data_IF_289447853735
#
_entry.id   IF_289447853735
#
_cell.length_a   1.000
_cell.length_b   1.000
_cell.length_c   1.000
_cell.angle_alpha   90.00
_cell.angle_beta   90.00
_cell.angle_gamma   90.00
#
_symmetry.space_group_name_H-M   'P 1'
#
loop_
_entity.id
_entity.type
_entity.pdbx_description
1 polymer ?
#
# COMPACT_ATOMS: atom_id res chain seq x y z
N UNK A 1 -19.97 -36.19 35.46
CA UNK A 1 -20.10 -36.13 33.86
C UNK A 1 -20.23 -34.56 33.58
N UNK A 2 -21.55 -34.22 33.94
CA UNK A 2 -21.71 -33.09 33.13
C UNK A 2 -20.79 -31.41 33.37
N UNK A 3 -20.58 -31.65 34.63
CA UNK A 3 -19.22 -30.93 35.02
C UNK A 3 -18.06 -31.02 34.18
N UNK A 4 -17.76 -31.74 34.04
CA UNK A 4 -16.30 -32.32 33.03
C UNK A 4 -16.32 -32.12 31.69
N UNK A 5 -17.58 -31.98 31.04
CA UNK A 5 -18.26 -31.53 29.79
C UNK A 5 -17.77 -29.92 29.98
N UNK A 6 -18.70 -29.45 30.93
CA UNK A 6 -18.60 -28.25 30.84
C UNK A 6 -17.32 -27.21 30.98
N UNK A 7 -16.44 -27.77 32.17
CA UNK A 7 -15.03 -27.78 32.19
C UNK A 7 -14.01 -27.53 30.73
N UNK A 8 -14.17 -28.82 29.52
CA UNK A 8 -13.63 -29.10 28.74
C UNK A 8 -14.08 -27.97 28.06
N UNK A 9 -15.69 -27.58 27.95
CA UNK A 9 -16.23 -26.85 26.82
C UNK A 9 -15.58 -25.20 26.88
N UNK A 10 -15.34 -24.71 28.53
CA UNK A 10 -14.91 -23.66 28.29
C UNK A 10 -13.46 -23.39 28.10
N UNK A 11 -12.35 -24.65 27.98
CA UNK A 11 -11.05 -24.56 27.97
C UNK A 11 -11.15 -24.55 26.34
N UNK A 12 -11.57 -25.47 25.64
CA UNK A 12 -12.04 -25.06 24.45
C UNK A 12 -12.29 -23.43 23.94
N UNK A 13 -12.98 -23.37 24.31
CA UNK A 13 -13.04 -22.01 24.37
C UNK A 13 -12.15 -20.80 24.21
N UNK A 14 -11.55 -20.68 25.37
CA UNK A 14 -10.42 -19.99 25.79
C UNK A 14 -8.84 -20.04 24.57
N UNK A 15 -8.69 -21.45 24.43
CA UNK A 15 -7.95 -21.87 22.87
C UNK A 15 -8.19 -20.80 21.86
N UNK A 16 -9.64 -21.48 21.10
CA UNK A 16 -10.18 -20.65 20.22
C UNK A 16 -9.51 -19.28 20.30
N UNK A 17 -10.30 -18.28 21.05
CA UNK A 17 -10.15 -16.96 21.18
C UNK A 17 -8.70 -16.55 20.94
N UNK A 18 -8.03 -17.48 21.95
CA UNK A 18 -6.49 -17.08 21.88
C UNK A 18 -5.85 -17.32 20.67
N UNK A 19 -6.04 -18.27 20.03
CA UNK A 19 -5.47 -18.55 18.62
C UNK A 19 -6.12 -17.39 17.69
N UNK A 20 -7.25 -17.18 17.62
CA UNK A 20 -7.80 -16.36 16.68
C UNK A 20 -7.24 -14.83 17.22
N UNK A 21 -6.78 -14.44 18.37
CA UNK A 21 -5.88 -13.23 18.47
C UNK A 21 -4.76 -13.24 17.92
N UNK A 22 -3.96 -13.97 18.61
CA UNK A 22 -3.12 -14.84 17.69
C UNK A 22 -2.54 -14.56 16.37
N UNK A 23 -3.77 -15.23 15.38
CA UNK A 23 -3.42 -15.18 13.80
C UNK A 23 -3.62 -13.72 13.53
N UNK A 24 -4.97 -12.76 13.77
CA UNK A 24 -5.05 -11.62 13.71
C UNK A 24 -4.48 -10.03 13.85
N UNK A 25 -3.17 -10.97 15.10
CA UNK A 25 -1.76 -10.15 15.26
C UNK A 25 -0.56 -10.54 14.62
N UNK A 26 -0.68 -11.39 13.83
CA UNK A 26 0.11 -12.08 12.96
C UNK A 26 0.41 -11.04 11.71
N UNK A 27 0.81 -10.00 11.81
CA UNK A 27 0.92 -8.93 10.50
C UNK A 27 1.77 -9.64 9.38
N UNK A 28 0.85 -9.78 8.06
CA UNK A 28 1.78 -10.23 7.07
C UNK A 28 3.24 -9.58 6.69
N UNK A 29 4.31 -10.39 6.31
CA UNK A 29 5.64 -9.78 6.53
C UNK A 29 5.43 -8.72 5.57
N UNK A 30 6.08 -7.61 5.99
CA UNK A 30 6.18 -6.12 5.23
C UNK A 30 6.63 -6.62 3.79
N UNK A 31 6.17 -6.84 3.06
CA UNK A 31 6.77 -7.28 1.51
C UNK A 31 7.06 -5.96 0.72
N UNK A 32 8.73 -5.82 0.13
CA UNK A 32 8.97 -4.82 -0.02
C UNK A 32 8.52 -5.17 -1.68
N UNK A 33 7.81 -3.85 -1.37
CA UNK A 33 7.22 -3.64 -3.17
C UNK A 33 7.87 -2.96 -3.61
N UNK A 34 9.12 -2.75 -4.49
CA UNK A 34 10.18 -2.21 -5.39
C UNK A 34 9.20 -1.22 -6.70
N UNK A 35 8.60 -0.25 -6.07
CA UNK A 35 7.86 0.78 -6.81
C UNK A 35 8.37 1.05 -8.30
N UNK A 36 9.68 1.47 -8.03
CA UNK A 36 10.30 2.20 -8.97
C UNK A 36 11.75 1.35 -9.60
N UNK A 37 11.57 1.12 -10.77
CA UNK A 37 12.61 0.41 -11.49
C UNK A 37 12.96 1.74 -12.28
N UNK A 38 13.82 2.46 -11.54
CA UNK A 38 14.91 3.73 -12.89
C UNK A 38 14.67 3.06 -14.16
N UNK A 39 14.27 4.19 -14.53
CA UNK A 39 14.38 4.22 -16.31
C UNK A 39 16.06 4.19 -16.39
N UNK A 40 16.27 3.28 -17.71
CA UNK A 40 17.56 3.59 -18.22
C UNK A 40 18.05 4.50 -18.89
N UNK A 41 18.51 5.34 -19.04
CA UNK A 41 19.08 6.53 -19.87
C UNK A 41 19.23 6.81 -20.81
N UNK A 42 18.49 5.62 -21.87
CA UNK A 42 18.13 5.70 -23.17
C UNK A 42 16.61 5.91 -22.90
N UNK A 43 16.02 5.00 -21.97
CA UNK A 43 14.35 5.02 -21.94
C UNK A 43 14.04 6.23 -21.65
N UNK A 44 15.05 6.97 -20.63
CA UNK A 44 14.27 8.62 -20.80
C UNK A 44 15.07 9.63 -21.62
N UNK A 45 15.55 9.48 -22.81
CA UNK A 45 15.93 10.37 -24.15
C UNK A 45 14.87 10.05 -25.04
N UNK A 46 14.28 8.68 -24.89
CA UNK A 46 13.88 8.04 -26.42
C UNK A 46 12.54 8.64 -25.54
N UNK A 47 11.70 8.82 -24.62
CA UNK A 47 10.56 9.45 -23.99
C UNK A 47 10.54 10.24 -23.11
N UNK A 48 11.12 11.33 -23.82
CA UNK A 48 10.71 12.70 -23.10
C UNK A 48 9.59 13.03 -23.64
N UNK A 49 8.74 13.35 -22.35
CA UNK A 49 7.87 14.47 -22.97
C UNK A 49 8.58 15.90 -23.64
N UNK A 50 7.45 16.42 -24.47
CA UNK A 50 8.12 17.64 -25.18
C UNK A 50 7.73 18.96 -23.98
N UNK A 51 8.64 19.52 -24.01
CA UNK A 51 8.58 21.12 -23.01
C UNK A 51 7.68 21.91 -23.27
N UNK A 52 6.87 21.78 -24.45
CA UNK A 52 5.59 22.09 -24.27
C UNK A 52 4.54 21.65 -23.64
N UNK A 53 4.52 20.54 -23.24
CA UNK A 53 3.93 20.04 -22.60
C UNK A 53 4.16 19.45 -21.37
N UNK A 54 4.79 19.83 -21.17
CA UNK A 54 5.98 20.41 -19.36
C UNK A 54 5.43 21.71 -18.43
N UNK A 55 5.91 22.48 -19.69
CA UNK A 55 5.74 23.75 -19.42
C UNK A 55 4.51 24.72 -19.38
N UNK A 56 3.57 24.02 -20.29
CA UNK A 56 2.37 24.27 -20.58
C UNK A 56 1.68 25.70 -19.54
N UNK A 57 1.44 24.90 -18.00
CA UNK A 57 1.08 25.50 -16.80
C UNK A 57 1.78 26.78 -16.29
N UNK A 58 2.72 27.14 -16.84
CA UNK A 58 3.53 28.12 -16.66
C UNK A 58 3.05 29.50 -17.25
N UNK A 59 2.50 28.88 -18.61
CA UNK A 59 2.12 30.12 -19.85
C UNK A 59 0.72 30.14 -19.80
N UNK A 60 0.31 29.19 -19.61
CA UNK A 60 -1.52 29.08 -19.61
C UNK A 60 -2.07 30.32 -18.43
N UNK A 61 -1.15 30.40 -17.09
CA UNK A 61 -1.96 31.15 -16.03
C UNK A 61 -1.23 32.78 -16.08
N UNK A 62 -0.40 33.57 -17.39
CA UNK A 62 0.29 34.56 -17.60
C UNK A 62 -0.60 35.46 -18.60
N UNK A 63 -1.69 36.23 -18.10
CA UNK A 63 -2.60 37.23 -19.03
C UNK A 63 -1.35 37.97 -19.87
N UNK A 64 -0.87 37.83 -20.38
CA UNK A 64 0.38 38.32 -21.38
C UNK A 64 -0.40 39.20 -22.61
N UNK A 65 -1.53 39.69 -22.76
CA UNK A 65 -2.38 40.78 -23.21
C UNK A 65 -3.08 41.56 -22.59
N UNK A 66 -2.56 42.35 -21.81
CA UNK A 66 -2.93 43.69 -21.74
C UNK A 66 -1.82 44.39 -21.85
N UNK A 67 -1.38 44.66 -22.79
CA UNK A 67 -1.16 46.06 -23.28
C UNK A 67 -1.61 46.54 -24.55
#
# INVERSE_FOLDING_TARGET
MKLLIIAIAIVGIVMVVNGYYRQNKSCPEPKIVYKYIPRTFSEEQDNLPKPSDVFKTMFDGTSLLSF
#
